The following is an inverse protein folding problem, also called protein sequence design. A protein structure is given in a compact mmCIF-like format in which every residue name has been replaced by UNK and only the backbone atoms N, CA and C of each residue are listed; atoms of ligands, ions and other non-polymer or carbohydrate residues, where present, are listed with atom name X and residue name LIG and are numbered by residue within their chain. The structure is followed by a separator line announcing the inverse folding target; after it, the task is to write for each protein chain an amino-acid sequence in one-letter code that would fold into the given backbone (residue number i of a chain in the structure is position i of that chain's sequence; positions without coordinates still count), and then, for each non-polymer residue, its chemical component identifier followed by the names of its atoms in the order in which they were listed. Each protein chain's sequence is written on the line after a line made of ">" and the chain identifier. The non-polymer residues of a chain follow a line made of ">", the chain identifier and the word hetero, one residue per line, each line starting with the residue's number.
data_IF_136653567262
#
_entry.id   IF_136653567262
#
_cell.length_a   1.000
_cell.length_b   1.000
_cell.length_c   1.000
_cell.angle_alpha   90.00
_cell.angle_beta   90.00
_cell.angle_gamma   90.00
#
_symmetry.space_group_name_H-M   'P 1'
#
loop_
_entity.id
_entity.type
_entity.pdbx_description
1 polymer ?
#
# COMPACT_ATOMS: atom_id res chain seq x y z
N UNK A 1 -0.68 -1.05 -48.93
CA UNK A 1 0.93 -0.78 -48.50
C UNK A 1 1.34 -0.99 -46.62
N UNK A 2 1.17 -2.13 -46.01
CA UNK A 2 1.10 -2.99 -45.56
C UNK A 2 2.38 -2.60 -44.11
N UNK A 3 1.43 -2.25 -43.15
CA UNK A 3 2.99 -2.04 -41.86
C UNK A 3 2.48 -3.04 -41.04
N UNK A 4 3.77 -3.52 -40.87
CA UNK A 4 3.37 -5.11 -40.10
C UNK A 4 3.81 -4.23 -38.71
N UNK A 5 2.91 -5.24 -37.49
CA UNK A 5 3.09 -4.35 -35.88
C UNK A 5 4.65 -5.06 -35.54
N UNK A 6 5.66 -4.06 -35.08
CA UNK A 6 6.73 -4.49 -34.46
C UNK A 6 6.73 -5.26 -33.44
N UNK A 7 7.23 -6.39 -33.28
CA UNK A 7 7.01 -7.58 -32.11
C UNK A 7 7.42 -7.08 -30.57
N UNK A 8 6.68 -6.99 -29.64
CA UNK A 8 7.30 -6.41 -28.24
C UNK A 8 7.64 -7.58 -27.27
N UNK A 9 7.21 -8.74 -28.13
CA UNK A 9 8.05 -9.43 -27.27
C UNK A 9 9.33 -10.09 -27.25
N UNK A 10 10.44 -9.56 -28.21
CA UNK A 10 11.35 -9.60 -28.90
C UNK A 10 12.13 -8.11 -27.34
N UNK A 11 11.54 -7.10 -26.88
CA UNK A 11 12.00 -6.56 -25.99
C UNK A 11 12.28 -7.26 -24.72
N UNK A 12 11.11 -7.82 -24.20
CA UNK A 12 11.02 -8.58 -22.70
C UNK A 12 12.24 -9.91 -22.58
N UNK A 13 12.28 -10.79 -23.93
CA UNK A 13 13.30 -11.29 -23.76
C UNK A 13 14.99 -10.98 -23.28
N UNK A 14 15.00 -9.87 -24.40
CA UNK A 14 16.49 -9.05 -23.72
C UNK A 14 16.66 -8.55 -22.91
N UNK A 15 15.77 -8.14 -22.19
CA UNK A 15 15.54 -7.73 -20.72
C UNK A 15 15.94 -8.42 -19.35
N UNK A 16 15.29 -9.69 -20.03
CA UNK A 16 15.32 -10.92 -18.94
C UNK A 16 17.04 -11.74 -19.10
N UNK A 17 17.57 -11.28 -20.36
CA UNK A 17 18.71 -12.20 -20.31
C UNK A 17 19.84 -11.21 -19.87
N UNK A 18 19.94 -9.93 -20.17
CA UNK A 18 20.80 -9.30 -19.54
C UNK A 18 20.60 -8.94 -17.71
N UNK A 19 19.84 -9.40 -17.27
CA UNK A 19 19.65 -9.94 -16.10
C UNK A 19 20.20 -10.91 -15.18
N UNK A 20 20.37 -11.78 -15.90
CA UNK A 20 20.60 -13.45 -15.55
C UNK A 20 22.37 -13.07 -15.35
N UNK A 21 23.04 -12.39 -15.34
CA UNK A 21 24.36 -12.28 -15.17
C UNK A 21 24.96 -11.63 -13.63
N UNK A 22 24.32 -11.71 -12.49
CA UNK A 22 24.46 -11.92 -11.25
C UNK A 22 23.71 -11.30 -10.21
N UNK A 23 22.45 -12.38 -10.43
CA UNK A 23 21.13 -12.81 -9.66
C UNK A 23 21.68 -14.12 -9.55
N UNK A 24 21.98 -14.84 -8.36
CA UNK A 24 22.15 -16.01 -8.51
C UNK A 24 20.74 -16.88 -8.65
N UNK A 25 20.13 -17.63 -9.63
CA UNK A 25 19.05 -17.92 -9.41
C UNK A 25 18.23 -17.86 -8.50
N UNK A 26 16.72 -17.15 -8.21
CA UNK A 26 16.24 -17.20 -8.01
C UNK A 26 14.91 -17.84 -8.66
N UNK A 27 15.14 -19.38 -8.25
CA UNK A 27 13.72 -20.28 -9.15
C UNK A 27 12.72 -19.99 -8.89
N UNK A 28 11.77 -19.25 -9.67
CA UNK A 28 10.35 -18.93 -9.59
C UNK A 28 9.50 -20.43 -9.78
N UNK A 29 9.03 -20.68 -8.70
CA UNK A 29 8.46 -22.05 -8.40
C UNK A 29 7.51 -22.07 -9.44
N UNK A 30 6.82 -23.95 -9.87
CA UNK A 30 6.09 -24.26 -11.04
C UNK A 30 4.93 -23.68 -10.70
N UNK A 31 4.61 -23.91 -9.15
CA UNK A 31 2.72 -23.87 -8.61
C UNK A 31 3.30 -23.16 -7.34
N UNK A 32 2.37 -22.42 -6.53
CA UNK A 32 1.78 -22.28 -5.73
C UNK A 32 1.51 -23.12 -4.86
N UNK A 33 2.61 -23.20 -3.43
CA UNK A 33 2.30 -24.25 -2.27
C UNK A 33 0.66 -24.39 -2.20
N UNK A 34 -0.33 -24.96 -1.57
CA UNK A 34 -1.82 -25.06 -1.59
C UNK A 34 -3.04 -24.56 -2.49
N UNK A 35 -2.13 -24.47 -3.96
CA UNK A 35 -2.96 -24.42 -4.81
C UNK A 35 -3.65 -25.63 -5.55
N UNK A 36 -4.92 -25.78 -5.79
CA UNK A 36 -5.70 -26.92 -5.69
C UNK A 36 -4.83 -27.78 -7.15
N UNK A 37 -4.78 -29.23 -7.21
CA UNK A 37 -3.78 -29.69 -8.14
C UNK A 37 -5.12 -29.98 -9.50
N UNK A 38 -6.47 -29.84 -8.90
CA UNK A 38 -7.79 -29.75 -9.80
C UNK A 38 -7.58 -28.42 -10.64
N UNK A 39 -7.07 -27.48 -10.50
CA UNK A 39 -7.33 -26.20 -11.14
C UNK A 39 -6.86 -25.77 -12.43
N UNK A 40 -6.84 -26.13 -13.30
CA UNK A 40 -6.38 -25.74 -14.65
C UNK A 40 -5.12 -24.93 -14.68
N UNK A 41 -4.22 -24.79 -15.10
CA UNK A 41 -3.49 -23.96 -14.79
C UNK A 41 -3.34 -22.43 -15.98
N UNK A 42 -4.39 -22.60 -16.98
CA UNK A 42 -4.98 -22.31 -18.32
C UNK A 42 -6.11 -21.19 -17.63
N UNK A 43 -6.80 -21.55 -16.06
CA UNK A 43 -7.57 -20.29 -15.75
C UNK A 43 -7.34 -19.15 -15.49
N UNK A 44 -8.19 -18.06 -15.71
CA UNK A 44 -7.99 -16.64 -15.55
C UNK A 44 -7.44 -16.18 -14.15
N UNK A 45 -6.60 -15.68 -13.17
CA UNK A 45 -6.41 -15.65 -12.34
C UNK A 45 -7.70 -14.97 -11.21
N UNK A 46 -7.82 -14.82 -10.23
CA UNK A 46 -8.95 -13.87 -9.74
C UNK A 46 -8.20 -12.59 -9.74
N UNK A 47 -6.75 -12.62 -9.28
CA UNK A 47 -6.32 -11.22 -9.39
C UNK A 47 -6.66 -10.50 -10.60
N UNK A 48 -6.87 -10.95 -11.96
CA UNK A 48 -7.47 -10.35 -13.17
C UNK A 48 -8.58 -9.86 -13.25
N UNK A 49 -9.45 -10.31 -12.14
CA UNK A 49 -11.09 -9.61 -11.91
C UNK A 49 -10.97 -8.08 -11.21
N UNK A 50 -11.67 -7.30 -11.87
CA UNK A 50 -11.94 -5.93 -11.36
C UNK A 50 -12.72 -6.42 -9.66
N UNK A 51 -12.25 -5.46 -9.12
CA UNK A 51 -12.86 -5.67 -7.54
C UNK A 51 -14.07 -5.88 -7.58
N UNK A 52 -14.70 -4.98 -8.51
CA UNK A 52 -16.56 -5.08 -8.30
C UNK A 52 -16.99 -6.12 -8.92
N UNK A 53 -16.13 -7.04 -9.67
CA UNK A 53 -17.04 -8.16 -10.18
C UNK A 53 -16.27 -9.49 -9.21
N UNK A 54 -15.46 -9.19 -8.20
CA UNK A 54 -15.25 -9.75 -6.68
C UNK A 54 -16.48 -10.09 -5.98
N UNK A 55 -16.50 -8.64 -5.65
CA UNK A 55 -17.62 -8.05 -4.52
C UNK A 55 -18.69 -7.51 -4.90
N UNK A 56 -19.66 -8.32 -5.09
CA UNK A 56 -21.17 -8.11 -5.79
C UNK A 56 -21.90 -7.12 -4.73
N UNK A 57 -21.78 -6.64 -3.22
CA UNK A 57 -22.34 -5.87 -2.53
C UNK A 57 -22.22 -4.44 -3.43
N UNK A 58 -23.44 -3.97 -3.10
CA UNK A 58 -24.12 -2.35 -4.13
C UNK A 58 -23.28 -1.23 -3.02
N UNK A 59 -23.82 -1.62 -1.60
CA UNK A 59 -23.08 -0.77 -0.33
C UNK A 59 -21.93 -0.80 -0.20
N UNK A 60 -20.97 -2.02 -0.29
CA UNK A 60 -19.37 -2.20 -0.58
C UNK A 60 -18.88 -1.53 -1.49
N UNK A 61 -19.55 -1.68 -3.01
CA UNK A 61 -19.16 -1.10 -4.18
C UNK A 61 -19.35 0.79 -3.47
N UNK A 62 -20.35 1.11 -3.17
CA UNK A 62 -20.18 2.95 -2.96
C UNK A 62 -19.05 2.93 -2.09
N UNK A 63 -18.97 2.37 -0.84
CA UNK A 63 -17.87 2.52 0.44
C UNK A 63 -16.85 2.49 -0.17
N UNK A 64 -16.33 1.32 -1.27
CA UNK A 64 -14.95 1.22 -2.04
C UNK A 64 -14.60 2.44 -3.19
N UNK A 65 -15.63 2.92 -3.32
CA UNK A 65 -15.53 4.13 -4.57
C UNK A 65 -15.46 5.31 -3.68
N UNK A 66 -16.18 5.54 -2.54
CA UNK A 66 -15.97 6.88 -1.94
C UNK A 66 -14.49 6.54 -1.09
N UNK A 67 -14.21 5.57 -0.71
CA UNK A 67 -12.47 5.84 -0.22
C UNK A 67 -11.62 5.48 -1.20
N UNK A 68 -11.61 5.32 -2.66
CA UNK A 68 -10.85 5.43 -3.67
C UNK A 68 -10.59 7.06 -3.93
N UNK A 69 -11.63 8.24 -3.47
CA UNK A 69 -11.53 9.29 -3.94
C UNK A 69 -11.02 10.13 -2.44
N UNK A 70 -11.96 9.59 -1.27
CA UNK A 70 -11.47 10.38 -0.01
C UNK A 70 -10.36 10.06 0.82
N UNK A 71 -9.88 9.00 0.78
CA UNK A 71 -8.76 7.86 1.63
C UNK A 71 -7.42 9.29 1.39
N UNK A 72 -7.32 9.20 2.98
CA UNK A 72 -5.75 10.02 3.16
C UNK A 72 -4.29 9.79 2.69
N UNK A 73 -4.62 7.81 2.85
CA UNK A 73 -3.26 7.58 2.18
C UNK A 73 -3.16 7.29 0.46
N UNK A 74 -4.42 7.41 0.01
CA UNK A 74 -4.51 7.51 -1.52
C UNK A 74 -3.97 8.90 -1.38
N UNK A 75 -4.28 9.90 -0.82
CA UNK A 75 -4.42 11.64 -1.33
C UNK A 75 -2.89 11.84 -0.94
N UNK A 76 -2.48 11.20 0.22
CA UNK A 76 -0.60 10.76 0.38
C UNK A 76 0.16 10.66 -0.57
N UNK A 77 -0.34 9.63 -1.36
CA UNK A 77 0.30 8.45 -2.46
C UNK A 77 0.33 9.44 -3.82
N UNK A 78 -1.12 10.07 -3.85
CA UNK A 78 -0.57 10.98 -5.17
C UNK A 78 -0.04 12.71 -4.41
N UNK A 79 0.41 12.90 -3.65
CA UNK A 79 1.05 14.36 -3.59
C UNK A 79 2.32 13.75 -3.53
N UNK A 80 3.13 12.11 -3.02
CA UNK A 80 4.49 11.79 -3.41
C UNK A 80 5.00 11.95 -4.95
N UNK A 81 3.63 11.52 -5.85
CA UNK A 81 3.93 11.33 -7.15
C UNK A 81 3.99 13.02 -7.53
N UNK A 82 3.36 13.62 -7.21
CA UNK A 82 3.72 15.24 -7.75
C UNK A 82 4.99 15.42 -7.25
N UNK A 83 5.29 15.22 -5.85
CA UNK A 83 6.81 15.49 -5.53
C UNK A 83 8.09 14.71 -6.36
N UNK A 84 7.80 13.46 -6.73
CA UNK A 84 8.69 13.11 -7.62
C UNK A 84 8.52 13.40 -8.85
N UNK A 85 7.63 13.90 -9.49
CA UNK A 85 7.29 14.71 -10.50
C UNK A 85 8.20 16.23 -11.00
N UNK A 86 7.65 16.80 -9.77
CA UNK A 86 8.67 17.74 -9.54
C UNK A 86 10.29 17.73 -9.28
N UNK A 87 10.46 16.34 -8.63
CA UNK A 87 12.03 16.34 -8.86
C UNK A 87 12.81 15.40 -10.42
N UNK A 88 11.90 15.15 -11.11
CA UNK A 88 12.35 14.89 -12.17
C UNK A 88 12.43 16.34 -12.67
N UNK A 89 11.72 17.13 -12.64
CA UNK A 89 11.53 18.84 -13.02
C UNK A 89 13.09 19.27 -12.67
N UNK A 90 13.36 19.26 -11.31
CA UNK A 90 15.24 19.54 -11.12
C UNK A 90 16.09 18.62 -12.10
N UNK A 91 15.91 17.48 -11.68
CA UNK A 91 16.62 17.21 -12.47
C UNK A 91 17.12 17.33 -13.64
N UNK A 92 15.78 17.29 -14.53
CA UNK A 92 16.29 17.84 -15.68
C UNK A 92 16.80 19.39 -16.10
N UNK A 93 16.71 20.37 -15.39
CA UNK A 93 16.62 21.48 -14.84
C UNK A 93 18.29 21.69 -15.33
N UNK A 94 19.06 20.90 -14.30
CA UNK A 94 20.35 20.65 -14.29
C UNK A 94 21.01 20.35 -16.03
N UNK A 95 20.08 19.89 -16.94
CA UNK A 95 20.69 19.77 -18.59
C UNK A 95 20.54 21.16 -19.11
N UNK A 96 20.02 22.14 -18.65
CA UNK A 96 19.18 23.13 -19.10
C UNK A 96 20.43 24.25 -18.39
N UNK A 97 21.09 25.67 -19.96
CA UNK A 97 21.27 26.43 -19.39
C UNK A 97 20.44 27.60 -18.38
N UNK A 98 21.17 27.73 -17.50
CA UNK A 98 20.57 28.70 -16.80
C UNK A 98 20.62 29.89 -16.74
N UNK A 99 20.09 31.08 -16.83
CA UNK A 99 20.30 32.60 -16.81
C UNK A 99 19.79 33.22 -15.50
N UNK A 100 20.75 34.28 -15.06
CA UNK A 100 20.58 35.28 -13.97
C UNK A 100 20.31 36.83 -14.24
N UNK A 101 19.62 37.68 -13.85
CA UNK A 101 19.82 39.19 -14.25
C UNK A 101 20.54 39.66 -12.74
N UNK A 102 21.38 40.50 -13.11
CA UNK A 102 21.80 41.37 -11.55
C UNK A 102 22.54 42.82 -11.84
N UNK A 103 21.99 43.70 -10.76
CA UNK A 103 22.66 44.34 -10.47
C UNK A 103 23.27 44.89 -9.23
N UNK A 104 24.44 45.49 -9.15
CA UNK A 104 25.33 45.61 -8.35
C UNK A 104 26.49 47.09 -8.39
N UNK A 105 26.05 47.87 -6.98
CA UNK A 105 27.37 48.92 -7.43
C UNK A 105 28.24 48.79 -5.62
N UNK A 106 28.94 48.77 -6.31
CA UNK A 106 30.17 48.32 -5.34
C UNK A 106 31.22 49.30 -5.26
N UNK A 107 31.81 50.05 -4.02
CA UNK A 107 32.63 50.95 -3.92
C UNK A 107 33.34 50.25 -2.56
N UNK A 108 34.92 50.56 -3.55
CA UNK A 108 36.11 50.19 -2.97
C UNK A 108 37.29 50.97 -2.17
N UNK A 109 37.55 51.02 -1.32
CA UNK A 109 38.75 51.85 -0.66
C UNK A 109 39.94 50.62 -0.75
N UNK A 110 40.90 51.14 -1.58
CA UNK A 110 42.13 50.73 -1.55
C UNK A 110 43.10 50.76 -0.58
N UNK A 111 43.84 49.94 0.53
CA UNK A 111 44.62 51.14 1.21
C UNK A 111 45.67 51.09 1.10
N UNK A 112 46.33 52.10 1.49
CA UNK A 112 47.88 52.63 1.11
C UNK A 112 48.55 51.29 1.37
N UNK A 113 48.63 50.81 2.93
CA UNK A 113 49.71 49.94 3.23
C UNK A 113 49.74 48.29 2.42
N UNK A 114 48.65 48.17 1.73
CA UNK A 114 48.18 46.70 0.60
C UNK A 114 49.14 46.85 -0.08
N UNK A 115 49.52 45.70 -0.75
CA UNK A 115 50.20 45.51 -2.29
C UNK A 115 49.71 45.48 -3.19
N UNK A 116 48.60 46.62 -3.07
CA UNK A 116 47.96 47.31 -4.74
C UNK A 116 48.11 48.56 -5.12
N UNK A 117 49.12 48.43 -6.37
CA UNK A 117 49.34 49.55 -7.09
C UNK A 117 48.05 50.51 -6.99
N UNK A 118 47.87 51.42 -6.58
CA UNK A 118 47.42 52.48 -6.74
C UNK A 118 46.42 53.24 -5.20
N UNK A 119 47.01 52.07 -4.37
CA UNK A 119 46.58 52.44 -2.98
C UNK A 119 46.20 53.31 -2.26
N UNK A 120 44.91 53.73 -1.65
CA UNK A 120 44.71 55.13 -0.85
C UNK A 120 43.39 55.78 -1.31
N UNK A 121 42.51 55.12 -2.71
CA UNK A 121 41.96 55.60 -3.79
C UNK A 121 40.56 54.79 -3.64
N UNK A 122 39.52 55.58 -3.22
CA UNK A 122 38.15 55.04 -3.28
C UNK A 122 37.42 55.26 -5.25
N UNK A 123 37.13 53.62 -5.09
CA UNK A 123 36.36 53.62 -7.10
C UNK A 123 35.27 53.05 -6.54
N UNK A 124 34.33 53.39 -7.31
CA UNK A 124 33.01 53.27 -7.26
C UNK A 124 32.84 52.63 -8.80
N UNK A 125 31.95 50.97 -8.59
CA UNK A 125 31.96 50.64 -9.98
C UNK A 125 30.43 50.23 -10.10
N UNK A 126 29.63 50.40 -11.11
CA UNK A 126 28.43 49.80 -10.95
C UNK A 126 27.91 49.11 -12.10
N UNK A 127 27.38 47.81 -12.07
CA UNK A 127 27.74 47.20 -13.17
C UNK A 127 26.10 46.61 -13.21
N UNK A 128 25.36 45.88 -14.16
CA UNK A 128 24.33 45.39 -14.73
C UNK A 128 24.58 43.81 -15.77
N UNK A 129 24.51 42.69 -15.50
CA UNK A 129 24.69 42.03 -16.10
C UNK A 129 23.54 41.28 -16.22
N UNK A 130 23.31 40.32 -17.56
CA UNK A 130 22.81 38.84 -17.49
C UNK A 130 23.31 38.12 -17.50
N UNK A 131 23.37 37.18 -16.54
CA UNK A 131 24.50 36.03 -16.70
C UNK A 131 24.37 34.37 -16.72
N UNK A 132 24.45 34.14 -17.58
CA UNK A 132 24.61 32.88 -18.43
C UNK A 132 25.41 31.40 -17.06
N UNK A 133 25.05 31.23 -16.14
CA UNK A 133 25.35 30.37 -15.22
C UNK A 133 26.13 29.33 -15.41
N UNK A 134 26.94 28.86 -14.79
CA UNK A 134 27.31 27.19 -14.74
C UNK A 134 26.51 26.66 -15.62
N UNK A 135 26.94 26.44 -16.93
CA UNK A 135 26.39 25.30 -17.59
C UNK A 135 27.24 24.26 -17.44
N UNK A 136 27.00 23.27 -17.14
CA UNK A 136 27.52 21.53 -17.63
C UNK A 136 27.34 21.21 -18.76
N UNK A 137 28.29 20.77 -19.91
CA UNK A 137 28.02 19.86 -21.25
C UNK A 137 27.77 18.62 -20.54
N UNK A 138 26.57 17.88 -20.71
CA UNK A 138 26.78 16.53 -20.23
C UNK A 138 27.00 15.48 -21.36
N UNK A 139 28.39 15.20 -21.83
CA UNK A 139 28.94 14.88 -22.50
C UNK A 139 29.32 13.39 -22.41
N UNK A 140 29.22 13.21 -21.19
CA UNK A 140 29.53 11.38 -20.44
C UNK A 140 28.00 11.23 -19.53
N UNK A 141 26.92 11.82 -19.64
CA UNK A 141 25.72 11.77 -19.53
C UNK A 141 25.79 11.36 -18.18
N UNK A 142 26.25 12.03 -17.48
CA UNK A 142 26.09 12.17 -15.89
C UNK A 142 24.73 12.50 -15.46
N UNK A 143 24.49 13.67 -15.77
CA UNK A 143 23.37 14.53 -15.25
C UNK A 143 22.43 13.58 -16.12
N UNK A 144 22.17 13.36 -17.34
CA UNK A 144 20.93 12.02 -18.17
C UNK A 144 20.75 10.97 -16.98
N UNK A 145 21.96 10.16 -16.44
CA UNK A 145 21.56 9.36 -15.30
C UNK A 145 20.99 9.80 -14.15
N UNK A 146 21.73 10.79 -13.91
CA UNK A 146 20.66 11.50 -12.99
C UNK A 146 19.26 11.62 -13.18
N UNK A 147 18.65 12.41 -14.00
CA UNK A 147 17.36 12.17 -14.37
C UNK A 147 16.79 11.18 -14.94
N UNK A 148 17.55 9.89 -14.88
CA UNK A 148 17.09 8.59 -15.73
C UNK A 148 16.71 7.74 -14.04
N UNK A 149 17.46 8.34 -12.79
CA UNK A 149 17.30 7.77 -11.39
C UNK A 149 16.04 8.32 -11.16
N UNK A 150 15.84 9.35 -11.35
CA UNK A 150 14.45 10.57 -10.58
C UNK A 150 13.21 9.94 -11.55
N UNK A 151 13.20 9.59 -12.75
CA UNK A 151 11.90 9.00 -13.21
C UNK A 151 11.95 7.42 -13.29
N UNK A 152 13.26 6.51 -12.85
CA UNK A 152 12.78 5.69 -12.02
C UNK A 152 11.94 5.04 -10.75
N UNK A 153 12.31 6.55 -10.12
CA UNK A 153 11.59 6.77 -9.03
C UNK A 153 10.41 7.26 -8.74
N UNK A 154 9.88 8.10 -9.74
CA UNK A 154 8.65 8.33 -10.42
C UNK A 154 8.01 7.36 -10.66
N UNK A 155 8.48 6.61 -11.46
CA UNK A 155 7.89 5.22 -11.75
C UNK A 155 7.40 4.29 -10.67
N UNK A 156 8.52 4.44 -9.67
CA UNK A 156 8.31 3.67 -8.09
C UNK A 156 7.08 4.59 -7.91
N UNK A 157 6.64 5.44 -7.42
CA UNK A 157 5.99 6.06 -6.85
C UNK A 157 4.40 5.98 -7.37
N UNK A 158 4.16 5.57 -8.90
CA UNK A 158 3.15 5.46 -9.22
C UNK A 158 2.89 3.99 -9.00
N UNK A 159 3.54 3.05 -8.89
CA UNK A 159 3.72 1.66 -8.52
C UNK A 159 3.10 1.85 -7.20
N UNK A 160 3.74 2.14 -6.07
CA UNK A 160 3.12 2.45 -4.88
C UNK A 160 2.00 3.00 -4.36
N UNK A 161 1.47 4.00 -5.00
CA UNK A 161 0.07 4.20 -5.31
C UNK A 161 -0.95 3.39 -5.52
N UNK A 162 -1.00 2.01 -7.17
CA UNK A 162 -1.22 1.00 -6.92
C UNK A 162 -1.90 -0.26 -5.94
N UNK A 163 -0.23 0.17 -4.61
CA UNK A 163 -0.12 -0.62 -3.80
C UNK A 163 -1.28 0.03 -2.55
N UNK A 164 -1.17 0.96 -2.26
CA UNK A 164 -1.77 1.74 -1.50
C UNK A 164 -3.74 1.16 -2.08
N UNK A 165 -3.67 1.75 -2.92
CA UNK A 165 -5.38 1.04 -3.29
C UNK A 165 -5.76 -0.29 -3.16
N UNK A 166 -4.81 -0.97 -3.48
CA UNK A 166 -4.81 -2.65 -3.35
C UNK A 166 -5.64 -2.86 -1.82
N UNK A 167 -4.53 -2.24 -0.83
CA UNK A 167 -4.89 -2.38 0.74
C UNK A 167 -5.76 -1.42 0.90
N UNK A 168 -6.40 -0.20 0.35
CA UNK A 168 -7.65 0.13 1.15
C UNK A 168 -8.94 -0.24 0.25
N UNK A 169 -8.89 -0.77 -0.74
CA UNK A 169 -10.13 -1.48 -1.12
C UNK A 169 -10.11 -3.05 -0.42
N UNK A 170 -8.78 -3.63 0.18
CA UNK A 170 -9.01 -4.91 1.07
C UNK A 170 -9.48 -4.41 2.72
N UNK A 171 -9.28 -3.13 2.81
CA UNK A 171 -9.49 -3.19 4.23
C UNK A 171 -11.01 -2.59 4.40
N UNK A 172 -11.61 -1.64 3.36
CA UNK A 172 -13.00 -1.47 2.97
C UNK A 172 -13.55 -2.94 3.38
N UNK A 173 -13.35 -3.10 2.54
CA UNK A 173 -14.05 -4.74 2.59
C UNK A 173 -14.04 -5.60 2.99
N UNK A 174 -12.76 -5.69 4.36
CA UNK A 174 -12.66 -6.41 5.56
C UNK A 174 -13.48 -5.66 6.35
N UNK A 175 -13.12 -4.20 6.55
CA UNK A 175 -14.19 -3.87 7.62
C UNK A 175 -15.38 -3.79 7.40
N UNK A 176 -16.11 -3.76 6.59
CA UNK A 176 -17.33 -3.94 6.00
C UNK A 176 -17.75 -5.28 6.12
N UNK A 177 -17.55 -6.70 5.94
CA UNK A 177 -17.72 -7.64 6.45
C UNK A 177 -17.72 -8.43 7.88
N UNK A 178 -16.69 -8.12 8.51
CA UNK A 178 -16.49 -7.75 9.63
C UNK A 178 -17.81 -6.93 10.70
N UNK A 179 -18.26 -5.57 9.78
CA UNK A 179 -19.83 -5.35 10.09
C UNK A 179 -21.00 -5.68 10.17
N UNK A 180 -20.77 -7.12 8.96
CA UNK A 180 -22.26 -7.57 8.78
C UNK A 180 -22.06 -8.89 9.30
N UNK A 181 -20.97 -8.82 9.85
CA UNK A 181 -20.81 -10.49 11.06
C UNK A 181 -21.36 -9.91 12.61
N UNK A 182 -20.65 -8.66 12.75
CA UNK A 182 -21.26 -8.17 14.32
C UNK A 182 -22.85 -8.27 14.16
N UNK A 183 -23.81 -7.68 13.11
CA UNK A 183 -24.79 -7.61 13.04
C UNK A 183 -25.63 -8.73 13.25
N UNK A 184 -25.03 -9.62 12.61
CA UNK A 184 -25.47 -10.58 12.21
C UNK A 184 -25.41 -11.50 13.68
N UNK A 185 -24.05 -11.52 14.77
CA UNK A 185 -24.00 -11.49 16.10
C UNK A 185 -25.21 -10.84 16.90
N UNK A 186 -25.19 -9.79 16.77
CA UNK A 186 -26.33 -8.76 17.46
C UNK A 186 -27.62 -9.79 17.23
N UNK A 187 -27.99 -9.83 15.90
CA UNK A 187 -29.59 -10.48 16.02
C UNK A 187 -29.59 -11.86 16.40
N UNK A 188 -28.41 -12.63 16.55
CA UNK A 188 -28.67 -14.29 17.54
C UNK A 188 -28.60 -14.07 18.69
N UNK A 189 -27.78 -13.00 19.55
CA UNK A 189 -27.57 -12.55 20.53
C UNK A 189 -29.22 -11.77 21.14
N UNK A 190 -29.78 -11.14 20.40
CA UNK A 190 -30.90 -10.90 20.86
C UNK A 190 -31.94 -11.43 20.71
N UNK A 191 -32.03 -12.52 19.78
CA UNK A 191 -33.00 -13.83 19.36
C UNK A 191 -32.69 -14.71 20.69
N UNK A 192 -31.43 -15.03 21.28
CA UNK A 192 -31.20 -16.12 22.53
C UNK A 192 -31.31 -15.58 23.41
N UNK A 193 -31.18 -14.07 23.97
CA UNK A 193 -31.50 -13.52 24.69
C UNK A 193 -33.39 -13.65 25.13
N UNK A 194 -34.12 -13.31 24.52
CA UNK A 194 -35.60 -13.23 24.44
C UNK A 194 -36.06 -14.64 24.63
N UNK A 195 -35.85 -15.69 24.05
CA UNK A 195 -35.83 -17.15 24.04
C UNK A 195 -35.52 -17.80 25.67
N UNK A 196 -34.22 -17.36 26.13
CA UNK A 196 -33.59 -17.46 27.67
C UNK A 196 -34.76 -16.67 28.92
N UNK A 197 -35.32 -15.50 28.61
CA UNK A 197 -36.14 -14.71 29.42
C UNK A 197 -37.84 -15.87 29.21
N UNK A 198 -37.58 -16.29 27.65
CA UNK A 198 -39.08 -16.64 28.43
C UNK A 198 -38.89 -18.23 28.95
N UNK A 199 -37.72 -19.15 28.95
CA UNK A 199 -37.32 -19.93 29.60
C UNK A 199 -37.36 -19.73 30.94
N UNK A 200 -36.58 -18.62 31.46
CA UNK A 200 -36.78 -18.15 32.70
C UNK A 200 -38.01 -18.00 33.54
N UNK A 201 -38.80 -17.08 32.40
CA UNK A 201 -40.76 -17.38 32.81
C UNK A 201 -41.35 -18.83 33.22
N UNK A 202 -41.05 -19.50 32.68
CA UNK A 202 -41.37 -21.09 32.22
C UNK A 202 -41.04 -21.81 33.93
N UNK A 203 -39.59 -21.46 33.98
CA UNK A 203 -39.09 -22.21 34.97
C UNK A 203 -39.04 -21.27 36.75
N UNK A 204 -39.54 -19.86 36.64
CA UNK A 204 -40.56 -19.54 37.92
C UNK A 204 -41.38 -19.87 38.05
N UNK A 205 -42.65 -19.88 36.81
CA UNK A 205 -43.74 -20.70 37.27
C UNK A 205 -43.79 -21.83 38.02
N UNK A 206 -43.18 -22.84 37.19
CA UNK A 206 -42.91 -24.17 37.50
C UNK A 206 -41.96 -23.87 39.24
N UNK A 207 -41.61 -22.98 39.69
CA UNK A 207 -40.80 -23.25 41.15
C UNK A 207 -42.21 -22.75 42.15
N UNK A 208 -42.74 -21.62 41.57
CA UNK A 208 -44.13 -21.55 42.19
C UNK A 208 -45.16 -22.31 42.23
N UNK A 209 -45.16 -23.53 41.37
CA UNK A 209 -45.93 -24.71 41.67
C UNK A 209 -45.94 -25.60 42.57
N UNK A 210 -44.21 -25.24 42.86
CA UNK A 210 -43.50 -26.85 43.48
C UNK A 210 -42.46 -27.41 42.65
N UNK A 211 -42.75 -27.38 41.36
CA UNK A 211 -42.37 -28.29 40.48
C UNK A 211 -40.79 -28.13 40.17
N UNK A 212 -39.81 -27.21 40.61
CA UNK A 212 -38.89 -26.74 40.19
C UNK A 212 -37.99 -25.20 41.77
N UNK A 213 -36.75 -25.75 41.73
CA UNK A 213 -36.07 -25.69 42.75
C UNK A 213 -35.45 -23.78 42.68
N UNK A 214 -35.29 -23.24 43.58
CA UNK A 214 -34.86 -22.25 43.52
C UNK A 214 -33.37 -22.07 42.88
N UNK A 215 -32.86 -23.36 42.69
CA UNK A 215 -31.68 -23.21 42.34
C UNK A 215 -31.65 -23.57 41.04
N UNK A 216 -32.57 -24.13 40.18
CA UNK A 216 -33.47 -23.74 38.73
C UNK A 216 -33.54 -22.57 38.38
N UNK A 217 -34.01 -21.57 39.14
CA UNK A 217 -34.09 -20.26 38.99
C UNK A 217 -33.12 -19.59 38.59
N UNK A 218 -32.18 -19.61 39.56
CA UNK A 218 -30.94 -18.89 39.46
C UNK A 218 -29.89 -19.47 38.21
N UNK A 219 -30.00 -20.82 37.99
CA UNK A 219 -29.13 -20.76 36.75
C UNK A 219 -29.77 -20.61 35.34
N UNK A 220 -31.08 -20.52 35.47
CA UNK A 220 -31.88 -19.55 34.18
C UNK A 220 -31.49 -18.21 34.13
N UNK A 221 -31.38 -17.29 35.13
CA UNK A 221 -31.17 -15.93 35.45
C UNK A 221 -29.51 -15.85 35.06
N UNK A 222 -28.48 -17.02 35.22
CA UNK A 222 -27.55 -16.52 35.07
C UNK A 222 -27.02 -16.60 33.19
N UNK A 223 -27.92 -17.22 32.43
CA UNK A 223 -27.96 -17.63 31.45
C UNK A 223 -28.78 -16.23 30.56
N UNK A 224 -29.74 -15.15 30.97
CA UNK A 224 -30.27 -14.28 30.52
C UNK A 224 -29.01 -13.22 30.92
N UNK A 225 -28.50 -13.24 31.77
CA UNK A 225 -27.61 -12.02 31.93
C UNK A 225 -26.23 -12.12 31.61
N UNK A 226 -25.53 -13.44 31.03
CA UNK A 226 -24.55 -13.60 30.16
C UNK A 226 -25.42 -13.67 28.57
N UNK A 227 -26.61 -13.58 28.14
CA UNK A 227 -26.64 -12.86 26.60
C UNK A 227 -26.83 -11.82 27.12
N UNK A 228 -27.66 -11.09 27.99
CA UNK A 228 -27.64 -9.40 28.00
C UNK A 228 -26.74 -8.75 28.33
N UNK A 229 -25.59 -9.41 28.63
CA UNK A 229 -24.08 -8.90 28.95
C UNK A 229 -23.35 -8.55 27.16
N UNK A 230 -24.00 -9.64 26.69
CA UNK A 230 -22.80 -9.77 25.55
C UNK A 230 -23.64 -8.73 23.83
N UNK A 231 -24.80 -8.38 24.41
CA UNK A 231 -25.29 -7.43 23.20
C UNK A 231 -24.69 -6.20 23.49
N UNK A 232 -24.55 -5.52 24.61
CA UNK A 232 -23.00 -3.88 24.64
C UNK A 232 -22.26 -4.36 24.01
N UNK A 233 -22.02 -5.48 24.40
CA UNK A 233 -20.47 -5.57 23.50
C UNK A 233 -19.87 -5.59 21.88
N UNK A 234 -21.41 -6.45 21.81
CA UNK A 234 -21.31 -6.39 20.33
C UNK A 234 -21.79 -5.25 19.76
N UNK A 235 -22.73 -4.28 20.64
CA UNK A 235 -23.10 -3.13 19.39
C UNK A 235 -21.86 -2.04 19.69
N UNK A 236 -21.07 -2.14 20.50
CA UNK A 236 -19.73 -1.12 21.04
C UNK A 236 -18.67 -1.58 20.25
N UNK A 237 -18.78 -2.62 19.45
CA UNK A 237 -18.40 -3.25 18.33
C UNK A 237 -18.34 -2.76 17.42
N UNK A 238 -19.81 -2.83 16.90
CA UNK A 238 -20.17 -2.20 15.92
C UNK A 238 -20.19 -0.91 15.14
N UNK A 239 -20.26 0.18 16.87
CA UNK A 239 -20.00 1.21 16.47
C UNK A 239 -18.66 1.60 16.44
N UNK A 240 -17.65 1.08 16.69
CA UNK A 240 -16.25 1.05 16.33
C UNK A 240 -15.73 0.88 15.12
N UNK A 241 -16.06 -0.55 14.84
CA UNK A 241 -16.41 -0.89 12.96
C UNK A 241 -16.48 0.34 12.28
N UNK A 242 -17.60 1.02 12.90
CA UNK A 242 -18.68 1.49 11.68
C UNK A 242 -17.32 3.13 11.40
N UNK A 243 -17.11 3.26 12.92
CA UNK A 243 -15.97 4.60 13.01
C UNK A 243 -14.74 4.59 12.12
N UNK A 244 -14.37 3.24 12.38
CA UNK A 244 -12.48 2.37 11.48
C UNK A 244 -13.36 2.68 10.01
N UNK A 245 -14.45 2.20 9.82
CA UNK A 245 -14.86 2.15 7.94
C UNK A 245 -15.10 4.02 7.34
N UNK A 246 -15.90 4.73 8.08
CA UNK A 246 -15.77 6.05 8.27
C UNK A 246 -14.31 6.76 7.92
N UNK A 247 -13.48 6.62 9.01
CA UNK A 247 -12.32 6.81 8.59
C UNK A 247 -11.13 6.51 7.11
N UNK A 248 -11.69 4.99 6.95
CA UNK A 248 -10.97 4.88 5.95
C UNK A 248 -11.54 5.55 4.55
N UNK A 249 -12.98 5.75 5.07
CA UNK A 249 -13.73 6.50 3.99
C UNK A 249 -13.33 7.88 3.89
N UNK A 250 -12.38 8.29 4.37
CA UNK A 250 -12.49 9.82 4.52
C UNK A 250 -13.73 10.49 4.87
N UNK A 251 -14.45 9.74 5.54
CA UNK A 251 -15.74 10.55 6.44
C UNK A 251 -15.69 11.14 8.20
N UNK A 252 -16.46 11.62 8.37
CA UNK A 252 -16.36 11.62 9.86
C UNK A 252 -17.17 10.65 10.88
N UNK A 253 -17.09 10.08 11.86
CA UNK A 253 -18.02 8.86 12.34
C UNK A 253 -19.10 9.08 12.34
N UNK A 254 -19.70 8.15 11.72
CA UNK A 254 -20.93 7.81 11.45
C UNK A 254 -21.50 6.46 11.03
N UNK A 255 -23.06 5.92 10.77
CA UNK A 255 -23.30 4.54 10.70
C UNK A 255 -23.02 4.57 9.05
N UNK A 256 -22.55 3.32 9.03
CA UNK A 256 -22.50 3.12 8.05
C UNK A 256 -23.99 1.91 7.07
N UNK A 257 -24.08 2.04 6.05
CA UNK A 257 -25.05 1.66 5.49
C UNK A 257 -24.73 0.21 5.02
N UNK A 258 -25.86 -0.89 5.29
CA UNK A 258 -25.62 -1.96 5.36
C UNK A 258 -26.55 -2.75 3.89
N UNK A 259 -25.48 -4.11 2.86
CA UNK A 259 -26.40 -4.45 1.69
C UNK A 259 -26.97 -5.71 2.14
N UNK A 260 -26.39 -6.75 1.29
CA UNK A 260 -27.12 -7.57 1.55
C UNK A 260 -26.34 -8.26 2.96
N UNK A 261 -27.33 -9.45 3.93
CA UNK A 261 -26.99 -10.16 4.70
C UNK A 261 -26.14 -10.83 4.85
N UNK A 262 -24.72 -11.37 5.57
CA UNK A 262 -23.55 -11.76 5.81
C UNK A 262 -23.95 -13.35 4.59
N UNK A 263 -25.01 -13.92 5.63
CA UNK A 263 -25.52 -15.39 4.57
C UNK A 263 -25.83 -14.89 3.30
N UNK A 264 -26.12 -14.32 2.75
CA UNK A 264 -26.49 -13.93 1.23
C UNK A 264 -25.10 -13.70 0.66
N UNK A 265 -23.83 -13.47 1.04
CA UNK A 265 -22.93 -12.96 0.79
C UNK A 265 -22.46 -14.09 -0.48
N UNK A 266 -21.94 -13.81 -2.00
CA UNK A 266 -21.66 -14.67 -2.51
C UNK A 266 -20.37 -15.42 -2.15
N UNK A 267 -19.54 -16.61 -2.25
CA UNK A 267 -18.12 -16.76 -2.07
C UNK A 267 -18.00 -17.84 -3.70
N UNK A 268 -16.41 -17.37 -3.60
CA UNK A 268 -16.38 -18.19 -4.78
C UNK A 268 -15.95 -19.64 -4.69
N UNK A 269 -16.64 -20.63 -5.27
CA UNK A 269 -16.08 -21.91 -5.17
C UNK A 269 -14.80 -22.32 -5.37
N UNK A 270 -14.26 -22.04 -6.56
CA UNK A 270 -12.94 -22.55 -6.28
C UNK A 270 -12.39 -21.28 -6.91
N UNK A 271 -10.84 -20.84 -6.47
CA UNK A 271 -10.49 -19.70 -7.21
C UNK A 271 -9.15 -20.34 -7.67
N UNK A 272 -9.09 -19.48 -8.61
CA UNK A 272 -7.58 -19.87 -9.55
C UNK A 272 -6.34 -19.17 -9.29
N UNK A 273 -5.36 -19.31 -9.14
CA UNK A 273 -4.55 -18.45 -8.54
C UNK A 273 -3.95 -18.22 -9.52
N UNK A 274 -3.11 -18.83 -10.82
CA UNK A 274 -2.74 -18.40 -11.77
C UNK A 274 -1.34 -19.12 -11.80
N UNK A 275 -0.66 -17.84 -12.43
CA UNK A 275 1.13 -19.05 -12.79
C UNK A 275 1.95 -17.95 -12.13
N UNK A 276 2.83 -18.57 -10.87
CA UNK A 276 3.50 -17.57 -10.23
C UNK A 276 4.73 -16.89 -11.35
N UNK A 277 4.37 -17.09 -12.23
CA UNK A 277 5.59 -16.42 -13.09
C UNK A 277 4.82 -14.81 -13.16
N UNK A 278 3.27 -14.39 -13.34
CA UNK A 278 2.72 -13.90 -13.51
C UNK A 278 2.36 -12.77 -12.55
N UNK A 279 2.59 -12.97 -11.36
CA UNK A 279 2.74 -12.47 -9.88
C UNK A 279 3.91 -11.49 -10.18
N UNK A 280 4.73 -11.96 -10.79
CA UNK A 280 6.12 -11.01 -11.06
C UNK A 280 5.39 -9.75 -11.36
N UNK A 281 4.77 -9.51 -12.70
CA UNK A 281 4.46 -8.71 -13.93
C UNK A 281 3.33 -7.77 -13.13
N UNK A 282 2.06 -8.86 -12.07
CA UNK A 282 1.13 -8.11 -11.66
C UNK A 282 0.87 -7.16 -10.59
N UNK A 283 2.03 -7.65 -9.36
CA UNK A 283 2.09 -6.80 -8.30
C UNK A 283 2.66 -5.78 -8.65
N UNK A 284 2.04 -4.88 -7.82
CA UNK A 284 2.87 -3.32 -8.19
C UNK A 284 3.64 -3.51 -6.97
N UNK A 285 3.94 -3.65 -6.16
CA UNK A 285 5.36 -3.43 -5.28
C UNK A 285 6.29 -4.13 -5.48
N UNK A 286 6.22 -5.31 -6.25
CA UNK A 286 7.40 -5.89 -6.82
C UNK A 286 8.11 -5.06 -7.96
N UNK A 287 6.89 -4.33 -8.44
CA UNK A 287 7.18 -3.38 -9.60
C UNK A 287 7.89 -2.03 -9.08
N UNK A 288 7.55 -0.82 -8.42
CA UNK A 288 7.81 -0.67 -7.62
C UNK A 288 9.50 -0.83 -7.10
N UNK A 289 9.46 -2.33 -6.38
CA UNK A 289 10.86 -2.05 -5.75
C UNK A 289 12.10 -2.41 -7.13
N UNK A 290 11.74 -3.03 -8.58
CA UNK A 290 12.36 -2.80 -9.84
C UNK A 290 12.43 -1.93 -10.33
N UNK A 291 11.44 -0.66 -10.51
CA UNK A 291 11.97 0.70 -10.41
C UNK A 291 13.27 1.01 -9.27
N UNK A 292 12.67 1.01 -8.11
CA UNK A 292 13.84 1.50 -7.30
C UNK A 292 14.96 0.76 -7.41
N UNK A 293 15.17 -0.37 -8.08
CA UNK A 293 16.74 -0.86 -8.43
C UNK A 293 17.39 -0.16 -9.80
N UNK A 294 16.42 0.01 -10.75
CA UNK A 294 16.66 0.83 -11.49
C UNK A 294 17.31 2.01 -11.35
N UNK A 295 16.95 2.95 -10.79
CA UNK A 295 17.05 4.06 -10.23
C UNK A 295 18.76 4.37 -9.49
N UNK A 296 18.78 2.83 -8.19
CA UNK A 296 19.53 2.49 -8.00
C UNK A 296 21.37 2.35 -8.64
N UNK A 297 21.11 1.44 -9.54
CA UNK A 297 21.76 1.31 -11.15
C UNK A 297 22.10 2.77 -11.88
N UNK A 298 21.31 3.78 -11.76
CA UNK A 298 21.34 4.93 -12.43
C UNK A 298 22.42 5.64 -11.59
N UNK A 299 22.25 5.57 -10.36
CA UNK A 299 23.04 6.37 -9.28
C UNK A 299 24.45 6.02 -8.96
N UNK A 300 24.63 4.27 -9.09
CA UNK A 300 25.93 4.16 -9.30
C UNK A 300 26.65 4.47 -10.48
N UNK A 301 25.99 4.46 -11.49
CA UNK A 301 26.61 5.15 -12.92
C UNK A 301 26.60 6.53 -12.99
N UNK A 302 26.30 7.49 -12.10
CA UNK A 302 26.48 9.17 -11.85
C UNK A 302 27.57 8.97 -11.18
N UNK A 303 27.59 8.32 -9.91
CA UNK A 303 29.00 8.31 -9.45
C UNK A 303 30.44 7.87 -9.88
N UNK A 304 30.43 7.00 -10.91
CA UNK A 304 31.18 6.53 -11.44
C UNK A 304 31.76 7.42 -12.74
N UNK A 305 30.82 8.33 -13.30
CA UNK A 305 30.90 9.77 -14.35
C UNK A 305 31.20 10.27 -13.56
N UNK A 306 31.66 10.71 -11.87
CA UNK A 306 32.10 11.91 -11.54
C UNK A 306 33.61 11.76 -11.34
N UNK A 307 34.49 10.92 -11.86
CA UNK A 307 35.62 10.91 -12.45
C UNK A 307 35.96 11.06 -13.60
N UNK A 308 35.01 11.44 -14.34
CA UNK A 308 35.83 11.83 -15.63
C UNK A 308 35.69 13.70 -15.52
N UNK A 309 36.04 14.50 -16.86
CA UNK A 309 36.32 15.65 -16.41
C UNK A 309 35.20 16.39 -16.80
N UNK A 310 34.67 17.67 -15.80
CA UNK A 310 33.54 18.04 -16.30
C UNK A 310 33.98 19.26 -17.03
N UNK A 311 33.06 19.58 -18.01
CA UNK A 311 33.09 20.87 -19.18
C UNK A 311 31.95 21.73 -18.59
N UNK A 312 32.75 22.85 -18.27
CA UNK A 312 31.17 23.76 -18.14
C UNK A 312 31.30 25.46 -18.67
N UNK A 313 30.45 25.95 -18.81
CA UNK A 313 30.43 27.18 -19.20
C UNK A 313 30.02 27.98 -19.06
N UNK A 314 30.10 29.17 -18.87
CA UNK A 314 30.03 30.64 -18.30
C UNK A 314 30.47 31.55 -18.79
N UNK A 315 29.47 32.54 -18.63
CA UNK A 315 29.02 33.64 -20.20
C UNK A 315 28.14 34.86 -18.87
N UNK A 316 28.64 36.37 -19.71
CA UNK A 316 28.31 37.10 -19.03
C UNK A 316 28.17 38.49 -19.25
N UNK A 317 26.83 39.24 -19.88
CA UNK A 317 26.92 39.99 -20.67
C UNK A 317 26.09 41.50 -19.85
N UNK A 318 26.57 42.42 -20.54
CA UNK A 318 25.94 43.81 -19.49
C UNK A 318 26.74 44.89 -19.69
N UNK A 319 26.50 46.00 -18.61
CA UNK A 319 27.06 46.92 -18.59
C UNK A 319 27.89 47.38 -17.57
N UNK A 320 29.12 47.60 -17.48
CA UNK A 320 29.75 48.33 -16.23
C UNK A 320 30.49 49.91 -16.57
N UNK A 321 30.36 50.41 -15.34
CA UNK A 321 30.80 51.61 -15.24
C UNK A 321 31.13 52.14 -14.32
N UNK A 322 32.21 53.33 -14.05
CA UNK A 322 32.55 53.99 -12.77
C UNK A 322 31.75 55.35 -12.51
N UNK A 323 30.67 55.75 -13.48
CA UNK A 323 29.91 56.16 -13.33
C UNK A 323 28.17 56.32 -13.99
N UNK A 324 27.50 56.01 -12.53
CA UNK A 324 26.03 56.22 -13.03
C UNK A 324 25.23 56.48 -14.55
N UNK A 325 26.10 58.12 -14.91
CA UNK A 325 25.60 58.53 -15.79
C UNK A 325 25.91 57.49 -17.19
N UNK A 326 27.14 57.03 -17.40
CA UNK A 326 27.61 56.73 -18.31
C UNK A 326 27.00 54.65 -18.39
N UNK A 327 26.89 54.20 -17.38
CA UNK A 327 26.13 53.08 -17.50
C UNK A 327 25.54 52.10 -18.84
N UNK A 328 24.73 52.60 -19.33
CA UNK A 328 23.87 52.13 -20.43
C UNK A 328 25.05 52.64 -22.05
N UNK A 329 25.93 53.55 -22.10
CA UNK A 329 26.79 53.91 -22.95
C UNK A 329 27.07 52.77 -23.56
N UNK A 330 27.32 52.89 -25.02
CA UNK A 330 28.38 51.91 -25.74
C UNK A 330 29.75 51.38 -25.24
N UNK A 331 30.48 52.33 -24.86
CA UNK A 331 31.68 51.65 -24.43
C UNK A 331 31.41 51.66 -22.62
N UNK A 332 30.91 51.30 -21.95
CA UNK A 332 30.46 50.60 -21.06
C UNK A 332 29.86 49.53 -21.38
N UNK A 333 29.79 48.69 -22.26
CA UNK A 333 29.53 47.01 -23.01
C UNK A 333 30.35 46.29 -22.23
N UNK A 334 30.13 45.45 -21.69
CA UNK A 334 31.00 44.25 -21.13
C UNK A 334 30.69 42.88 -21.08
N UNK A 335 31.44 41.72 -21.71
CA UNK A 335 31.18 40.78 -21.79
C UNK A 335 32.43 39.50 -21.42
N UNK A 336 31.71 38.29 -20.88
CA UNK A 336 32.88 37.11 -20.56
C UNK A 336 32.03 36.05 -21.04
N UNK A 337 32.96 35.07 -21.42
CA UNK A 337 32.43 33.76 -22.01
C UNK A 337 33.78 32.61 -21.68
N UNK A 338 33.61 32.18 -20.53
CA UNK A 338 34.41 31.28 -19.65
C UNK A 338 34.42 29.49 -19.91
N UNK A 339 34.25 29.31 -21.44
CA UNK A 339 34.84 27.93 -20.87
C UNK A 339 35.24 27.05 -20.31
N UNK A 340 35.16 26.24 -19.72
CA UNK A 340 36.25 25.51 -18.54
C UNK A 340 36.36 24.13 -18.19
N UNK A 341 37.15 23.60 -18.71
CA UNK A 341 37.23 21.84 -17.83
C UNK A 341 38.06 21.54 -16.89
N UNK A 342 37.46 21.37 -16.05
CA UNK A 342 38.00 20.60 -14.50
C UNK A 342 37.74 19.20 -14.15
N UNK A 343 39.35 18.56 -13.96
CA UNK A 343 39.43 17.23 -13.69
C UNK A 343 40.21 16.78 -12.52
N UNK A 344 39.25 16.24 -11.39
CA UNK A 344 39.68 15.90 -9.99
C UNK A 344 40.73 15.00 -10.81
N UNK A 345 41.44 15.71 -10.27
CA UNK A 345 43.15 14.68 -9.89
C UNK A 345 43.19 13.92 -8.44
N UNK A 346 43.21 14.54 -7.30
CA UNK A 346 42.91 13.88 -5.92
C UNK A 346 42.18 14.62 -5.33
N UNK A 347 41.04 13.83 -4.72
CA UNK A 347 39.72 14.07 -3.94
C UNK A 347 39.80 13.67 -2.32
N UNK A 348 41.31 13.19 -2.11
CA UNK A 348 41.60 12.38 -0.67
C UNK A 348 40.51 10.89 -0.74
N UNK A 349 40.07 10.27 -1.86
CA UNK A 349 39.35 9.24 -1.62
C UNK A 349 38.39 9.50 -1.66
N UNK A 350 37.43 10.69 -1.55
CA UNK A 350 35.85 11.15 -1.84
C UNK A 350 35.14 10.31 -2.90
N UNK A 351 35.70 10.80 -3.98
CA UNK A 351 34.91 10.06 -5.46
C UNK A 351 34.78 8.54 -5.44
N UNK A 352 36.00 8.05 -4.43
CA UNK A 352 36.07 6.47 -4.45
C UNK A 352 35.37 5.67 -3.27
N UNK A 353 34.69 6.47 -1.97
CA UNK A 353 34.00 6.48 -1.31
C UNK A 353 32.59 6.53 -1.79
N UNK A 354 32.13 7.89 -2.51
CA UNK A 354 30.76 7.62 -3.39
C UNK A 354 30.67 7.02 -4.04
N UNK A 355 31.59 5.49 -5.41
CA UNK A 355 31.34 5.00 -5.73
C UNK A 355 30.57 3.85 -5.11
N UNK A 356 31.36 3.25 -3.77
CA UNK A 356 31.73 2.48 -3.05
C UNK A 356 30.06 2.43 -2.26
N UNK A 357 29.52 3.64 -1.81
CA UNK A 357 28.43 3.85 -1.57
C UNK A 357 27.23 4.01 -1.78
N UNK A 358 27.38 4.48 -3.63
CA UNK A 358 26.16 4.21 -4.59
C UNK A 358 26.40 2.83 -4.83
N UNK A 359 27.35 1.60 -4.75
CA UNK A 359 27.00 0.80 -4.96
C UNK A 359 26.56 -0.35 -3.86
N UNK A 360 26.91 -0.11 -2.54
CA UNK A 360 26.27 -0.48 -1.86
C UNK A 360 24.47 -0.42 -1.66
N UNK A 361 24.33 0.98 -1.81
CA UNK A 361 23.17 1.15 -2.15
C UNK A 361 22.30 0.07 -3.58
N UNK A 362 22.74 0.15 -3.90
CA UNK A 362 22.50 -0.52 -5.51
C UNK A 362 22.46 -2.62 -4.70
N UNK A 363 23.32 -2.93 -3.69
CA UNK A 363 23.10 -4.49 -3.26
C UNK A 363 22.25 -4.44 -2.33
N UNK A 364 21.75 -2.93 -1.86
CA UNK A 364 20.96 -2.92 -0.26
C UNK A 364 18.72 -3.21 -1.90
N UNK A 365 19.44 -2.01 -2.54
CA UNK A 365 17.61 -2.57 -3.46
C UNK A 365 17.90 -3.55 -4.55
N UNK A 366 19.11 -4.46 -4.48
CA UNK A 366 18.79 -5.99 -4.77
C UNK A 366 17.85 -7.01 -3.83
N UNK A 367 18.69 -6.83 -2.77
CA UNK A 367 18.64 -7.80 -1.52
C UNK A 367 16.83 -6.97 -1.34
N UNK A 368 16.20 -6.00 -1.34
CA UNK A 368 15.08 -5.46 -0.96
C UNK A 368 14.09 -6.46 -2.17
N UNK A 369 14.51 -6.39 -3.60
CA UNK A 369 13.80 -6.46 -4.17
C UNK A 369 13.30 -8.14 -4.38
N UNK A 370 14.33 -8.89 -3.61
CA UNK A 370 14.59 -10.11 -3.61
C UNK A 370 13.44 -10.62 -2.84
N UNK A 371 13.54 -10.25 -1.54
CA UNK A 371 12.67 -9.92 -0.44
C UNK A 371 11.56 -9.58 -0.48
N UNK A 372 10.70 -8.83 -1.35
CA UNK A 372 9.42 -8.61 -2.17
C UNK A 372 8.88 -9.25 -2.50
N UNK A 373 9.97 -10.12 -4.05
CA UNK A 373 9.08 -11.33 -4.69
C UNK A 373 8.90 -12.36 -3.63
N UNK A 374 9.91 -12.64 -2.40
CA UNK A 374 9.80 -14.14 -1.29
C UNK A 374 8.78 -13.49 -0.72
N UNK A 375 8.42 -12.55 -0.19
CA UNK A 375 7.36 -12.48 0.53
C UNK A 375 5.74 -12.38 -0.05
N UNK A 376 5.82 -11.84 -1.32
CA UNK A 376 4.85 -11.62 -2.63
C UNK A 376 4.83 -13.59 -2.50
N UNK A 377 5.43 -14.01 -2.87
CA UNK A 377 5.46 -15.64 -2.99
C UNK A 377 4.70 -16.51 -1.41
N UNK A 378 5.34 -15.89 -0.59
CA UNK A 378 4.69 -16.17 0.77
C UNK A 378 3.04 -15.96 0.60
N UNK A 379 3.13 -14.76 0.92
CA UNK A 379 1.93 -14.18 0.73
C UNK A 379 0.76 -14.99 0.17
N UNK A 380 0.91 -15.38 -1.19
CA UNK A 380 -0.18 -16.57 -2.08
C UNK A 380 -0.18 -17.23 -1.41
N UNK A 381 0.85 -17.72 -1.05
CA UNK A 381 0.73 -19.48 -0.46
C UNK A 381 0.19 -19.59 0.85
N UNK A 382 -0.21 -18.16 1.69
CA UNK A 382 -0.38 -18.52 2.84
C UNK A 382 -2.24 -18.43 2.97
N UNK A 383 -2.58 -17.49 1.94
CA UNK A 383 -3.50 -17.10 1.80
C UNK A 383 -4.33 -18.08 0.80
N UNK A 384 -3.77 -18.72 -0.02
CA UNK A 384 -4.21 -19.98 -0.57
C UNK A 384 -4.87 -21.70 0.22
N UNK A 385 -3.69 -21.36 1.35
CA UNK A 385 -3.76 -22.24 2.55
C UNK A 385 -4.79 -22.18 3.38
N UNK A 386 -4.73 -20.53 3.71
CA UNK A 386 -6.27 -19.93 4.95
C UNK A 386 -7.48 -20.02 3.70
N UNK A 387 -7.60 -19.95 2.37
CA UNK A 387 -8.95 -20.04 1.75
C UNK A 387 -9.48 -21.14 2.00
N UNK A 388 -8.51 -22.55 2.06
CA UNK A 388 -8.76 -23.87 1.87
C UNK A 388 -9.31 -24.03 2.98
N UNK A 389 -8.34 -23.68 4.08
CA UNK A 389 -8.68 -24.55 5.86
C UNK A 389 -10.08 -23.76 6.65
N UNK A 390 -10.29 -22.37 5.96
CA UNK A 390 -11.19 -21.76 6.35
C UNK A 390 -12.58 -22.40 5.98
N UNK A 391 -12.47 -22.60 4.59
CA UNK A 391 -13.69 -23.54 4.38
C UNK A 391 -14.39 -24.96 4.95
N UNK A 392 -13.00 -25.65 5.02
CA UNK A 392 -13.14 -26.64 5.62
C UNK A 392 -13.82 -26.27 7.19
N UNK A 393 -13.18 -25.68 8.26
CA UNK A 393 -13.60 -25.43 9.46
C UNK A 393 -14.91 -25.07 9.08
N UNK A 394 -15.35 -23.97 8.23
CA UNK A 394 -16.60 -23.81 8.29
C UNK A 394 -18.18 -24.96 8.00
N UNK A 395 -17.32 -25.68 6.91
CA UNK A 395 -18.36 -27.27 6.70
C UNK A 395 -18.70 -28.00 8.43
N UNK A 396 -17.43 -27.80 8.94
CA UNK A 396 -17.40 -28.90 10.06
C UNK A 396 -18.34 -27.71 11.06
N UNK A 397 -17.88 -26.77 11.31
CA UNK A 397 -18.94 -25.67 12.07
C UNK A 397 -20.11 -25.85 12.01
N UNK A 398 -20.77 -25.65 10.26
CA UNK A 398 -22.04 -25.95 10.47
C UNK A 398 -22.70 -27.37 10.83
N UNK A 399 -21.73 -28.63 10.44
CA UNK A 399 -22.17 -29.71 11.38
C UNK A 399 -22.42 -29.74 12.60
N UNK A 400 -21.29 -29.24 13.50
CA UNK A 400 -21.62 -29.24 14.93
C UNK A 400 -23.14 -27.71 15.40
N UNK A 401 -23.25 -26.89 14.74
CA UNK A 401 -24.21 -26.38 15.01
C UNK A 401 -25.54 -27.02 14.79
N UNK A 402 -25.99 -27.92 13.94
CA UNK A 402 -26.66 -29.13 13.46
C UNK A 402 -26.95 -29.68 14.40
N UNK A 403 -26.10 -30.65 14.82
CA UNK A 403 -26.20 -31.87 15.98
C UNK A 403 -26.35 -30.77 17.57
N UNK A 404 -25.53 -29.77 17.83
CA UNK A 404 -25.94 -28.53 19.04
C UNK A 404 -27.26 -28.55 19.29
N UNK A 405 -28.48 -28.09 18.29
CA UNK A 405 -29.27 -27.63 17.43
C UNK A 405 -30.16 -28.58 17.75
N UNK A 406 -29.86 -30.04 17.16
CA UNK A 406 -30.84 -31.14 17.87
C UNK A 406 -30.65 -32.14 19.50
N UNK A 407 -29.32 -31.73 20.12
CA UNK A 407 -28.94 -32.05 21.39
C UNK A 407 -30.27 -31.16 22.04
N UNK A 408 -29.88 -29.74 21.82
CA UNK A 408 -30.55 -28.72 22.79
C UNK A 408 -32.03 -28.79 23.13
N UNK A 409 -32.55 -29.30 21.79
CA UNK A 409 -34.00 -29.75 21.71
C UNK A 409 -34.31 -31.05 22.27
N UNK A 410 -33.82 -32.03 22.38
CA UNK A 410 -33.81 -33.28 22.84
C UNK A 410 -33.73 -33.21 24.37
N UNK A 411 -32.89 -32.41 24.77
CA UNK A 411 -32.40 -32.27 25.94
C UNK A 411 -33.74 -31.38 27.15
N UNK A 412 -34.17 -30.45 26.47
CA UNK A 412 -35.76 -29.85 26.69
C UNK A 412 -37.03 -30.55 26.71
N UNK A 413 -36.67 -31.42 26.05
CA UNK A 413 -37.77 -32.60 25.31
C UNK A 413 -37.78 -33.13 26.95
N UNK A 414 -36.55 -34.20 27.14
CA UNK A 414 -36.32 -34.80 28.29
C UNK A 414 -36.81 -33.82 29.89
N UNK A 415 -36.29 -32.80 29.94
CA UNK A 415 -36.22 -32.48 30.95
C UNK A 415 -38.05 -31.78 31.11
N UNK A 416 -38.82 -31.37 30.19
CA UNK A 416 -40.28 -31.16 30.25
C UNK A 416 -40.91 -32.64 30.77
N UNK A 417 -40.16 -33.92 30.15
CA UNK A 417 -40.71 -35.59 30.22
C UNK A 417 -40.75 -35.76 32.29
N UNK A 418 -40.10 -34.85 32.48
CA UNK A 418 -39.21 -35.34 33.92
C UNK A 418 -38.46 -36.79 33.96
N UNK A 419 -37.60 -36.58 32.82
CA UNK A 419 -36.56 -37.65 32.49
C UNK A 419 -35.23 -37.40 32.49
N UNK A 420 -35.06 -35.76 32.65
CA UNK A 420 -33.93 -35.50 32.87
C UNK A 420 -33.70 -33.75 33.75
N UNK A 421 -32.17 -33.56 34.11
CA UNK A 421 -32.08 -32.48 35.26
C UNK A 421 -32.46 -31.07 34.09
N UNK A 422 -32.56 -29.52 34.30
CA UNK A 422 -32.82 -28.40 33.76
C UNK A 422 -31.18 -28.11 33.78
N UNK A 423 -30.05 -28.38 34.08
CA UNK A 423 -29.18 -28.18 34.16
C UNK A 423 -28.43 -28.83 32.74
N UNK A 424 -28.97 -30.37 32.56
CA UNK A 424 -28.83 -30.55 30.42
C UNK A 424 -28.88 -29.42 29.77
N UNK A 425 -30.16 -29.68 30.00
CA UNK A 425 -31.05 -28.24 29.05
C UNK A 425 -30.28 -27.02 28.87
N UNK A 426 -30.23 -26.27 30.50
CA UNK A 426 -29.31 -25.21 30.04
C UNK A 426 -27.98 -24.96 29.22
N UNK A 427 -27.20 -26.18 29.83
CA UNK A 427 -25.54 -26.29 29.17
C UNK A 427 -25.22 -26.62 27.70
N UNK A 428 -26.52 -27.86 27.06
CA UNK A 428 -27.08 -27.41 25.97
C UNK A 428 -27.17 -26.19 24.95
N UNK A 429 -28.35 -25.26 25.77
CA UNK A 429 -28.32 -24.05 25.19
C UNK A 429 -27.15 -23.07 25.00
N UNK A 430 -26.27 -23.28 26.56
CA UNK A 430 -24.93 -22.29 26.13
C UNK A 430 -23.44 -22.93 24.74
N UNK A 431 -23.94 -24.16 24.82
CA UNK A 431 -22.93 -25.08 23.80
C UNK A 431 -23.34 -24.27 22.11
N UNK A 432 -24.89 -24.01 22.38
CA UNK A 432 -25.35 -23.85 21.07
C UNK A 432 -25.16 -22.93 20.49
N UNK A 433 -25.36 -22.04 21.52
CA UNK A 433 -25.22 -20.27 21.13
C UNK A 433 -23.69 -19.95 21.16
N UNK A 434 -23.00 -20.60 21.79
CA UNK A 434 -21.25 -20.22 21.46
C UNK A 434 -20.95 -20.81 20.07
N UNK A 435 -21.35 -22.11 19.73
CA UNK A 435 -21.51 -22.28 18.58
C UNK A 435 -21.68 -21.97 17.03
N UNK A 436 -23.45 -21.31 17.58
CA UNK A 436 -23.72 -20.55 16.53
C UNK A 436 -23.09 -19.27 16.31
N UNK A 437 -22.79 -18.82 17.43
CA UNK A 437 -21.30 -17.29 17.23
C UNK A 437 -20.27 -17.89 16.36
N UNK A 438 -19.55 -18.89 16.69
CA UNK A 438 -18.04 -19.17 16.09
C UNK A 438 -18.95 -19.52 14.36
N UNK A 439 -19.84 -20.56 14.28
CA UNK A 439 -19.94 -20.39 12.41
C UNK A 439 -20.42 -19.26 11.95
N UNK A 440 -20.80 -18.12 12.86
CA UNK A 440 -21.16 -15.75 12.14
C UNK A 440 -19.37 -16.52 12.08
N UNK A 441 -18.95 -16.15 12.82
CA UNK A 441 -17.54 -15.99 12.26
C UNK A 441 -16.95 -16.71 11.76
N UNK A 442 -16.88 -17.67 11.15
CA UNK A 442 -16.22 -18.89 10.22
C UNK A 442 -17.21 -18.43 8.97
N UNK A 443 -18.50 -18.09 8.62
CA UNK A 443 -18.57 -17.14 7.65
C UNK A 443 -18.00 -15.89 7.26
N UNK A 444 -17.34 -14.99 8.06
CA UNK A 444 -16.72 -13.97 7.89
C UNK A 444 -15.51 -14.08 7.46
N UNK A 445 -14.83 -15.35 8.24
CA UNK A 445 -13.46 -15.29 7.83
C UNK A 445 -12.94 -16.15 6.54
N UNK A 446 -13.96 -16.81 6.05
CA UNK A 446 -14.03 -16.82 4.35
C UNK A 446 -14.19 -15.86 3.81
N UNK A 447 -15.42 -15.36 3.75
CA UNK A 447 -14.60 -13.90 2.76
C UNK A 447 -13.93 -12.48 3.27
N UNK A 448 -13.13 -12.64 4.64
CA UNK A 448 -11.90 -12.29 4.44
C UNK A 448 -10.59 -12.84 3.97
N UNK A 449 -10.71 -14.36 4.29
CA UNK A 449 -9.68 -15.18 3.59
C UNK A 449 -9.74 -14.78 2.00
N UNK A 450 -10.92 -14.91 1.12
CA UNK A 450 -11.20 -14.07 0.04
C UNK A 450 -10.74 -13.19 -0.71
N UNK A 451 -11.18 -12.09 0.64
CA UNK A 451 -10.18 -10.73 0.13
C UNK A 451 -8.45 -10.51 0.28
N UNK A 452 -8.24 -11.56 1.27
CA UNK A 452 -6.20 -11.33 1.92
C UNK A 452 -5.97 -12.50 0.44
N UNK A 453 -6.54 -13.44 -0.55
CA UNK A 453 -6.29 -13.61 -1.29
C UNK A 453 -6.09 -13.22 -2.55
N UNK A 454 -7.57 -12.15 -2.96
CA UNK A 454 -7.07 -11.13 -4.29
C UNK A 454 -5.72 -10.21 -3.67
N UNK A 455 -6.02 -9.62 -2.62
CA UNK A 455 -4.85 -8.84 -2.83
C UNK A 455 -3.55 -9.33 -2.65
N UNK A 456 -3.43 -10.44 -2.63
CA UNK A 456 -2.17 -11.54 -2.36
C UNK A 456 -1.78 -11.90 -3.73
N UNK A 457 -2.45 -11.59 -4.36
CA UNK A 457 -2.11 -12.28 -5.82
C UNK A 457 -2.55 -10.64 -6.84
N UNK A 458 -2.26 -9.77 -6.26
CA UNK A 458 -2.18 -8.23 -6.84
C UNK A 458 -3.54 -7.59 -7.81
N UNK A 459 -4.84 -8.47 -7.14
CA UNK A 459 -6.02 -7.38 -7.64
C UNK A 459 -6.19 -6.15 -7.44
N UNK A 460 -7.04 -5.69 -7.13
CA UNK A 460 -8.07 -4.27 -6.96
C UNK A 460 -7.91 -3.15 -6.93
N UNK A 461 -6.61 -2.71 -7.98
CA UNK A 461 -5.98 -1.90 -8.44
C UNK A 461 -6.12 -1.47 -9.80
N UNK A 462 -7.13 -2.48 -10.57
CA UNK A 462 -7.45 -2.40 -11.99
C UNK A 462 -9.12 -1.51 -11.98
#
# INVERSE_FOLDING_TARGET
>A
MNGTPINRFAVAIVVTSLLAGTVAGQKVPSSFRGADSTASVDQTSIGDLKWFDVFKDDELQKLVRTAMVNNYDLRTAVARIDAARANVGLARSEQLPQFAAGADFTTTHVSRNGQSIGGGRTRSVGSIFLSFLSFELDVWGRLRQQTKAARAELRASEEDRKTVLTIVVGDVAGGYFSLLELDSELDLAKRTLASREESLRLISARQQGGLATALDVRQAEELVYQASRTIPDIERSIEQTENQLSFITGNNPGAIPRGQPLDQQETLPLVPAGLPSSLLERRPDIRAAEENLVAQRALVSVAKKAFLPRISLTGLLGFQSDQLSNLFSGPSRAWTFVPQVTQPIFTGGRLKSDVKFAKAQQEFAVVQYQQTIQNAFKEVADALIQYRKVREIRAQQELLVATLRDRSELAYLRYRGGVDTLLNALDSDRELFDAELDLTKSKRDELLSLVQLYKALGGGWQ
#
